data_IF_185828247378
#
_entry.id   IF_185828247378
#
_cell.length_a   1.000
_cell.length_b   1.000
_cell.length_c   1.000
_cell.angle_alpha   90.00
_cell.angle_beta   90.00
_cell.angle_gamma   90.00
#
_symmetry.space_group_name_H-M   'P 1'
#
loop_
_entity.id
_entity.type
_entity.pdbx_description
1 polymer ?
#
# COMPACT_ATOMS: atom_id res chain seq x y z
N UNK A 1 -2.76 -1.33 -19.25
CA UNK A 1 -1.94 -0.30 -18.19
C UNK A 1 -3.25 -0.67 -16.64
N UNK A 2 -2.80 -1.64 -15.66
CA UNK A 2 -4.00 -1.67 -14.49
C UNK A 2 -3.98 -0.88 -13.98
N UNK A 3 -5.41 0.22 -13.53
CA UNK A 3 -5.62 0.52 -12.59
C UNK A 3 -5.77 0.32 -11.48
N UNK A 4 -4.82 0.73 -10.51
CA UNK A 4 -4.43 0.37 -9.13
C UNK A 4 -6.15 0.05 -8.32
N UNK A 5 -7.25 1.17 -8.61
CA UNK A 5 -8.42 0.81 -7.66
C UNK A 5 -9.00 -0.27 -8.29
N UNK A 6 -8.93 -0.34 -9.77
CA UNK A 6 -9.42 -1.74 -10.34
C UNK A 6 -8.72 -2.73 -10.09
N UNK A 7 -7.88 -3.09 -9.64
CA UNK A 7 -6.57 -4.37 -9.33
C UNK A 7 -7.56 -4.42 -7.99
N UNK A 8 -7.83 -3.58 -6.95
CA UNK A 8 -8.12 -4.02 -5.56
C UNK A 8 -9.49 -4.46 -5.55
N UNK A 9 -10.24 -3.98 -6.16
CA UNK A 9 -11.77 -4.57 -6.78
C UNK A 9 -11.89 -5.68 -7.62
N UNK A 10 -10.63 -5.97 -8.25
CA UNK A 10 -10.86 -7.74 -8.56
C UNK A 10 -10.50 -8.28 -7.59
N UNK A 11 -9.48 -8.46 -6.73
CA UNK A 11 -9.06 -8.84 -5.36
C UNK A 11 -10.39 -8.92 -4.45
N UNK A 12 -11.06 -8.12 -4.17
CA UNK A 12 -12.12 -7.92 -3.49
C UNK A 12 -13.08 -8.72 -4.19
N UNK A 13 -13.28 -8.93 -5.28
CA UNK A 13 -14.60 -10.47 -6.19
C UNK A 13 -13.72 -11.80 -5.66
N UNK A 14 -12.55 -11.75 -6.22
CA UNK A 14 -12.12 -13.27 -6.12
C UNK A 14 -11.85 -13.81 -4.89
N UNK A 15 -11.78 -12.76 -3.72
CA UNK A 15 -11.93 -12.86 -2.07
C UNK A 15 -13.37 -13.52 -2.36
N UNK A 16 -14.30 -12.61 -2.41
CA UNK A 16 -15.69 -13.13 -1.95
C UNK A 16 -16.25 -14.40 -2.73
N UNK A 17 -15.72 -14.45 -4.01
CA UNK A 17 -15.99 -16.07 -4.58
C UNK A 17 -15.14 -17.33 -3.75
N UNK A 18 -13.92 -17.19 -3.40
CA UNK A 18 -13.20 -18.10 -2.42
C UNK A 18 -13.61 -18.32 -1.14
N UNK A 19 -14.48 -16.75 -0.94
CA UNK A 19 -15.18 -17.18 0.64
C UNK A 19 -16.55 -18.32 0.71
N UNK A 20 -17.24 -18.11 -0.81
CA UNK A 20 -18.25 -18.98 -0.91
C UNK A 20 -17.88 -20.43 -1.18
N UNK A 21 -17.09 -20.74 -1.71
CA UNK A 21 -15.97 -21.85 -1.71
C UNK A 21 -15.60 -22.50 -0.46
N UNK A 22 -15.42 -21.72 0.73
CA UNK A 22 -14.81 -22.30 2.03
C UNK A 22 -13.51 -22.48 2.12
N UNK A 23 -12.64 -21.71 1.01
CA UNK A 23 -11.26 -21.62 1.25
C UNK A 23 -10.99 -21.17 2.50
N UNK A 24 -9.83 -22.42 3.01
CA UNK A 24 -9.36 -21.56 4.78
C UNK A 24 -8.07 -20.57 4.50
N UNK A 25 -7.42 -20.70 3.29
CA UNK A 25 -6.90 -19.68 2.90
C UNK A 25 -7.71 -17.57 3.31
N UNK A 26 -8.94 -18.04 2.36
CA UNK A 26 -9.62 -16.84 2.17
C UNK A 26 -10.19 -16.31 3.43
N UNK A 27 -10.49 -17.50 4.34
CA UNK A 27 -11.29 -17.49 5.56
C UNK A 27 -10.18 -16.36 6.20
N UNK A 28 -8.73 -16.88 6.71
CA UNK A 28 -7.58 -16.33 7.09
C UNK A 28 -7.84 -14.99 6.79
N UNK A 29 -8.04 -14.45 5.59
CA UNK A 29 -7.87 -12.99 5.45
C UNK A 29 -8.61 -12.35 6.28
N UNK A 30 -9.99 -12.53 6.42
CA UNK A 30 -11.01 -11.98 6.85
C UNK A 30 -10.73 -11.12 8.34
N UNK A 31 -9.57 -12.23 9.11
CA UNK A 31 -8.70 -11.69 10.14
C UNK A 31 -8.35 -10.20 9.94
N UNK A 32 -8.26 -9.42 9.12
CA UNK A 32 -7.67 -7.92 8.53
C UNK A 32 -9.19 -7.20 9.14
N UNK A 33 -9.97 -7.83 9.11
CA UNK A 33 -11.11 -6.78 9.89
C UNK A 33 -11.04 -6.73 11.44
N UNK A 34 -10.90 -5.81 12.05
CA UNK A 34 -11.20 -5.44 12.82
C UNK A 34 -11.80 -6.54 13.99
N UNK A 35 -13.02 -7.04 13.89
CA UNK A 35 -13.89 -7.14 13.73
C UNK A 35 -14.33 -8.52 14.32
N UNK A 36 -13.14 -8.93 13.18
CA UNK A 36 -13.09 -10.54 13.20
C UNK A 36 -11.39 -11.16 13.24
N UNK A 37 -10.78 -10.35 13.78
CA UNK A 37 -9.11 -10.03 14.30
C UNK A 37 -8.75 -11.27 14.95
N UNK A 38 -9.69 -11.55 15.84
CA UNK A 38 -9.83 -12.47 17.29
C UNK A 38 -10.66 -13.60 16.67
N UNK A 39 -11.33 -13.67 15.98
CA UNK A 39 -12.35 -14.95 15.53
C UNK A 39 -11.40 -15.91 15.07
N UNK A 40 -11.78 -17.39 15.63
CA UNK A 40 -11.45 -18.48 15.47
C UNK A 40 -11.95 -19.05 13.75
N UNK A 41 -11.51 -20.79 13.79
CA UNK A 41 -11.99 -20.79 12.32
C UNK A 41 -13.53 -21.20 11.96
N UNK A 42 -14.25 -21.63 13.30
CA UNK A 42 -15.84 -21.64 12.86
C UNK A 42 -16.45 -20.85 13.43
N UNK A 43 -16.12 -19.35 13.95
CA UNK A 43 -16.83 -18.04 14.01
C UNK A 43 -16.52 -16.91 12.64
N UNK A 44 -15.63 -17.50 11.86
CA UNK A 44 -15.13 -16.94 10.33
C UNK A 44 -16.01 -17.48 9.04
N UNK A 45 -15.95 -18.95 9.96
CA UNK A 45 -16.64 -19.76 8.75
C UNK A 45 -18.65 -19.17 8.65
N UNK A 46 -18.77 -18.68 10.26
CA UNK A 46 -19.97 -18.45 10.51
C UNK A 46 -20.70 -17.02 10.01
N UNK A 47 -19.63 -16.23 9.89
CA UNK A 47 -19.52 -14.64 9.64
C UNK A 47 -19.70 -14.90 8.03
N UNK A 48 -19.03 -16.04 7.23
CA UNK A 48 -19.01 -15.40 5.23
C UNK A 48 -20.97 -15.33 5.08
N UNK A 49 -21.99 -15.95 5.21
CA UNK A 49 -22.93 -15.34 5.19
C UNK A 49 -23.31 -14.06 5.24
N UNK A 50 -22.89 -12.91 6.20
CA UNK A 50 -22.86 -11.96 6.39
C UNK A 50 -21.72 -11.07 5.58
N UNK A 51 -20.90 -10.79 4.72
CA UNK A 51 -20.03 -11.20 4.17
C UNK A 51 -20.60 -10.62 3.01
N UNK A 52 -20.24 -9.11 2.45
CA UNK A 52 -20.80 -8.63 1.73
C UNK A 52 -19.62 -7.74 1.11
N UNK A 53 -19.66 -7.48 -0.33
CA UNK A 53 -18.24 -7.08 -0.70
C UNK A 53 -17.56 -5.50 -0.54
N UNK A 54 -18.41 -5.25 0.39
CA UNK A 54 -17.58 -4.06 0.92
C UNK A 54 -17.15 -4.47 1.90
N UNK A 55 -16.92 -5.73 2.82
CA UNK A 55 -16.02 -6.35 3.85
C UNK A 55 -15.20 -6.63 3.11
N UNK A 56 -14.98 -7.27 1.83
CA UNK A 56 -14.16 -7.83 1.13
C UNK A 56 -12.92 -6.62 0.57
N UNK A 57 -13.86 -4.94 0.22
CA UNK A 57 -12.89 -4.27 -0.50
C UNK A 57 -12.10 -3.69 1.09
N UNK A 58 -12.55 -4.06 1.95
CA UNK A 58 -11.88 -3.71 2.96
C UNK A 58 -10.83 -4.27 3.82
N UNK A 59 -11.09 -5.87 3.58
CA UNK A 59 -9.62 -6.96 3.67
C UNK A 59 -8.71 -6.38 2.66
N UNK A 60 -8.97 -5.80 2.01
CA UNK A 60 -8.12 -5.66 0.03
C UNK A 60 -7.32 -4.85 0.21
N UNK A 61 -8.34 -3.72 0.77
CA UNK A 61 -7.43 -2.49 1.65
C UNK A 61 -6.47 -2.29 2.75
N UNK A 62 -7.00 -3.25 3.39
CA UNK A 62 -5.88 -3.22 4.98
C UNK A 62 -4.84 -4.69 4.69
N UNK A 63 -5.31 -5.37 3.49
CA UNK A 63 -3.75 -5.92 3.93
C UNK A 63 -2.69 -5.17 2.77
N UNK A 64 -3.21 -4.05 1.66
CA UNK A 64 -1.84 -3.07 1.44
C UNK A 64 -1.80 -2.11 1.86
N UNK A 65 -2.26 -2.28 3.29
CA UNK A 65 -1.76 -0.71 4.30
C UNK A 65 -2.51 0.15 4.72
N UNK A 66 -4.03 0.17 4.01
CA UNK A 66 -4.78 1.42 4.02
C UNK A 66 -5.37 0.93 5.42
N UNK A 67 -6.49 1.80 6.19
CA UNK A 67 -7.20 1.73 7.30
C UNK A 67 -8.45 1.58 6.63
N UNK A 68 -8.88 1.87 5.42
CA UNK A 68 -10.13 1.91 5.14
C UNK A 68 -10.12 2.14 3.18
N UNK A 69 -11.18 0.81 2.98
CA UNK A 69 -11.16 1.71 1.36
C UNK A 69 -11.22 3.09 0.88
N UNK A 70 -12.02 3.93 1.14
CA UNK A 70 -12.27 4.97 0.70
C UNK A 70 -11.07 5.53 0.73
N UNK A 71 -10.09 5.50 1.98
CA UNK A 71 -8.83 6.07 2.71
C UNK A 71 -7.54 4.98 0.67
N UNK A 72 -7.93 3.86 0.91
CA UNK A 72 -7.22 3.30 -0.56
C UNK A 72 -7.65 4.10 -2.04
N UNK A 73 -8.45 4.31 -2.01
CA UNK A 73 -9.61 5.05 -3.37
C UNK A 73 -9.10 6.30 -3.63
N UNK A 74 -8.70 6.94 -2.55
CA UNK A 74 -8.16 8.50 -2.55
C UNK A 74 -6.82 8.26 -2.55
N UNK A 75 -6.03 7.83 -2.25
CA UNK A 75 -4.79 7.25 -2.24
C UNK A 75 -4.06 6.62 -3.44
N UNK A 76 -4.66 5.99 -3.77
CA UNK A 76 -4.13 5.31 -5.34
C UNK A 76 -4.87 5.56 -6.34
N UNK A 77 -6.21 6.85 -6.25
CA UNK A 77 -6.62 7.66 -7.17
C UNK A 77 -6.09 9.01 -7.45
N UNK A 78 -5.25 9.16 -6.59
CA UNK A 78 -4.32 10.41 -6.89
C UNK A 78 -4.50 11.47 -6.25
N UNK A 79 -5.62 11.25 -5.10
CA UNK A 79 -6.10 12.91 -4.61
C UNK A 79 -4.88 13.33 -3.61
N UNK A 80 -4.64 14.68 -3.86
CA UNK A 80 -3.95 15.08 -3.04
C UNK A 80 -3.61 15.46 -1.62
N UNK A 81 -5.66 15.28 -1.35
CA UNK A 81 -5.96 15.33 0.20
C UNK A 81 -5.87 13.99 0.65
N UNK A 82 -5.35 13.01 0.11
CA UNK A 82 -5.81 11.51 1.21
C UNK A 82 -5.11 11.65 2.31
N UNK A 83 -5.89 11.34 3.17
CA UNK A 83 -5.76 11.51 4.54
C UNK A 83 -4.49 10.65 5.50
N UNK A 84 -4.21 9.52 4.21
CA UNK A 84 -2.86 8.47 4.60
C UNK A 84 -2.85 7.94 3.28
N UNK A 85 -1.26 7.94 3.18
CA UNK A 85 -0.43 7.56 2.09
C UNK A 85 -0.78 5.94 1.90
N UNK A 86 -1.08 5.43 3.24
CA UNK A 86 -1.04 4.06 3.41
C UNK A 86 0.09 3.28 3.99
N UNK A 87 -0.22 2.59 4.44
CA UNK A 87 1.40 1.48 4.62
C UNK A 87 2.11 0.90 3.11
N UNK A 88 1.35 1.01 1.85
CA UNK A 88 1.94 0.65 0.66
C UNK A 88 3.34 0.36 0.46
N UNK A 89 4.05 1.37 0.85
CA UNK A 89 5.68 1.27 0.71
C UNK A 89 6.12 1.12 2.25
N UNK A 90 5.71 0.54 3.17
CA UNK A 90 6.35 0.12 4.20
C UNK A 90 6.66 -1.40 4.01
N UNK A 91 7.71 -1.47 3.93
CA UNK A 91 8.02 -3.29 3.67
C UNK A 91 7.95 -4.10 5.25
N UNK A 92 8.51 -5.39 5.29
CA UNK A 92 8.81 -6.34 6.04
C UNK A 92 10.61 -5.80 6.64
N UNK A 93 10.44 -4.74 6.47
CA UNK A 93 12.13 -4.56 6.40
C UNK A 93 12.62 -4.86 8.36
N UNK A 94 13.47 -5.57 8.07
CA UNK A 94 13.94 -6.36 8.94
C UNK A 94 14.92 -5.41 9.93
N UNK A 95 15.23 -4.57 9.88
CA UNK A 95 16.42 -3.46 10.62
C UNK A 95 16.94 -2.88 9.88
N UNK A 96 16.33 -1.76 8.93
CA UNK A 96 16.94 -0.72 8.53
C UNK A 96 16.10 0.46 9.12
N UNK A 97 17.26 1.65 9.62
CA UNK A 97 17.37 3.00 10.47
C UNK A 97 16.53 3.95 9.09
N UNK A 98 15.44 4.37 8.90
CA UNK A 98 15.22 5.51 8.21
C UNK A 98 15.17 6.46 8.75
N UNK A 99 15.26 8.06 8.39
CA UNK A 99 15.79 9.00 8.73
C UNK A 99 13.50 9.29 8.61
N UNK A 100 13.03 9.91 9.63
CA UNK A 100 11.92 9.52 10.11
C UNK A 100 11.36 10.99 10.35
N UNK A 101 10.31 11.88 9.64
CA UNK A 101 10.04 13.01 10.28
C UNK A 101 8.24 13.21 10.35
N UNK A 102 8.21 14.09 11.21
CA UNK A 102 6.50 14.14 11.41
C UNK A 102 6.08 15.32 10.56
N UNK A 103 6.39 15.92 9.51
CA UNK A 103 6.34 16.92 8.66
C UNK A 103 6.68 16.92 7.35
N UNK A 104 6.16 17.21 6.20
CA UNK A 104 6.25 16.81 4.70
C UNK A 104 7.80 17.89 4.77
N UNK A 105 7.53 18.83 5.44
CA UNK A 105 8.28 20.29 4.65
C UNK A 105 9.85 19.94 5.51
N UNK A 106 10.36 19.28 6.26
CA UNK A 106 10.86 18.78 6.84
C UNK A 106 11.94 17.58 6.27
N UNK A 107 11.27 16.69 5.67
CA UNK A 107 11.27 15.86 4.92
C UNK A 107 12.46 16.25 3.81
N UNK A 108 11.13 17.01 2.79
CA UNK A 108 11.75 17.93 1.65
C UNK A 108 12.77 18.57 2.08
N UNK A 109 13.28 19.38 3.19
CA UNK A 109 14.26 20.28 3.09
C UNK A 109 15.60 19.10 3.68
N UNK A 110 15.41 18.37 3.96
CA UNK A 110 16.18 17.27 3.87
C UNK A 110 16.45 16.54 3.20
N UNK A 111 15.54 16.08 2.15
CA UNK A 111 15.87 15.67 0.66
C UNK A 111 16.99 16.38 -0.23
N UNK A 112 16.49 17.91 0.14
CA UNK A 112 17.37 18.52 -0.81
C UNK A 112 18.97 19.10 -0.09
N UNK A 113 18.82 18.96 1.26
CA UNK A 113 20.29 18.87 1.83
C UNK A 113 21.16 17.85 1.61
N UNK A 114 20.52 16.79 1.09
CA UNK A 114 21.25 15.12 1.10
C UNK A 114 22.58 15.87 -0.08
N UNK A 115 23.58 15.26 -0.28
CA UNK A 115 24.36 15.14 -1.54
C UNK A 115 23.14 14.33 -2.75
N UNK A 116 23.86 14.49 -4.54
CA UNK A 116 22.88 14.21 -5.12
C UNK A 116 23.22 12.66 -5.35
N UNK A 117 24.20 11.81 -4.57
CA UNK A 117 24.79 10.97 -4.32
C UNK A 117 24.85 10.01 -2.64
N UNK A 118 24.02 9.27 -2.63
CA UNK A 118 23.54 8.01 -3.03
C UNK A 118 21.96 9.07 -3.48
N UNK A 119 21.50 8.83 -4.51
CA UNK A 119 20.00 8.93 -4.54
C UNK A 119 18.91 8.17 -3.48
N UNK A 120 18.00 9.25 -3.30
CA UNK A 120 17.48 9.12 -2.48
C UNK A 120 15.60 9.02 -2.41
N UNK A 121 14.97 8.05 -2.02
CA UNK A 121 13.14 8.68 -1.92
C UNK A 121 12.62 9.06 -0.33
N UNK A 122 11.93 9.74 -0.88
CA UNK A 122 10.94 10.76 -0.08
C UNK A 122 9.41 9.54 0.24
N UNK A 123 9.42 8.58 0.83
CA UNK A 123 8.39 8.40 1.02
C UNK A 123 7.20 8.58 2.01
N UNK A 124 5.59 8.01 2.16
CA UNK A 124 4.89 8.32 3.23
C UNK A 124 4.80 6.98 3.89
N UNK A 125 4.56 7.13 5.13
CA UNK A 125 3.58 6.16 5.88
C UNK A 125 2.85 6.76 7.05
N UNK A 126 1.96 6.95 7.01
CA UNK A 126 0.50 7.00 7.14
C UNK A 126 0.36 8.57 7.29
N UNK A 127 0.78 8.91 8.41
CA UNK A 127 0.96 10.66 8.53
C UNK A 127 2.60 11.29 9.03
N UNK A 128 3.63 10.16 8.99
CA UNK A 128 4.69 10.42 8.72
C UNK A 128 5.74 10.31 7.21
N UNK A 129 6.82 10.71 7.11
CA UNK A 129 7.63 10.83 5.73
C UNK A 129 8.92 10.35 5.81
N UNK A 130 9.71 9.72 5.44
CA UNK A 130 10.83 8.96 5.63
C UNK A 130 12.02 8.78 4.25
N UNK A 131 13.09 9.09 4.27
CA UNK A 131 13.49 9.12 3.39
C UNK A 131 14.51 7.45 3.37
N UNK A 132 14.19 6.96 1.85
CA UNK A 132 14.85 5.90 1.77
C UNK A 132 15.60 5.48 0.60
N UNK A 133 16.64 4.59 0.52
CA UNK A 133 18.00 4.40 -0.25
C UNK A 133 17.07 3.74 -1.53
N UNK A 134 18.18 2.96 -2.46
CA UNK A 134 17.35 2.59 -3.46
C UNK A 134 17.60 0.72 -2.98
N UNK A 135 18.27 0.63 -2.32
CA UNK A 135 17.97 -1.25 -1.98
C UNK A 135 16.97 -1.20 -1.21
N UNK A 136 16.35 -0.46 -0.52
CA UNK A 136 15.15 -0.15 0.51
C UNK A 136 13.54 -0.12 -1.08
N UNK A 137 13.89 0.26 -1.63
CA UNK A 137 12.82 0.47 -3.18
C UNK A 137 12.82 -0.58 -4.11
N UNK A 138 14.47 -1.46 -3.68
CA UNK A 138 14.28 -2.71 -4.37
C UNK A 138 13.61 -4.14 -3.33
N UNK A 139 13.52 -3.93 -2.13
CA UNK A 139 13.14 -4.48 -1.54
C UNK A 139 11.31 -4.20 -1.06
N UNK A 140 11.31 -3.81 -1.83
CA UNK A 140 9.28 -3.58 -2.08
C UNK A 140 8.83 -4.07 -3.82
N UNK A 141 10.45 -4.84 -3.95
CA UNK A 141 9.47 -5.31 -4.97
C UNK A 141 9.43 -4.24 -6.72
N UNK A 142 10.14 -2.76 -6.29
CA UNK A 142 10.19 -2.00 -7.07
C UNK A 142 11.64 -1.63 -7.69
N UNK A 143 11.53 -1.81 -9.07
CA UNK A 143 12.82 -0.97 -9.33
C UNK A 143 13.38 0.24 -9.47
N UNK A 144 14.53 0.32 -8.55
CA UNK A 144 14.97 1.59 -7.96
C UNK A 144 15.65 2.79 -9.23
N UNK A 145 15.42 2.12 -10.40
CA UNK A 145 15.80 3.03 -12.22
C UNK A 145 14.74 3.24 -12.56
N UNK A 146 13.93 2.59 -11.90
CA UNK A 146 12.26 3.26 -13.01
C UNK A 146 12.18 4.44 -13.09
N UNK A 147 12.07 4.57 -14.60
CA UNK A 147 11.63 6.42 -14.70
C UNK A 147 10.82 7.22 -14.01
N UNK A 148 9.47 6.67 -13.67
CA UNK A 148 8.37 6.98 -12.95
C UNK A 148 8.51 7.08 -11.53
N UNK A 149 10.06 7.24 -11.06
CA UNK A 149 10.35 7.74 -9.71
C UNK A 149 11.01 9.19 -10.23
N UNK A 150 11.41 9.21 -11.45
CA UNK A 150 12.38 10.81 -11.64
C UNK A 150 11.06 11.62 -11.89
N UNK A 151 10.22 11.18 -12.71
CA UNK A 151 8.55 11.73 -13.29
C UNK A 151 8.18 12.16 -11.68
N UNK A 152 8.27 11.43 -11.17
CA UNK A 152 7.46 12.36 -9.60
C UNK A 152 8.20 13.03 -8.83
N UNK A 153 9.65 13.43 -9.35
CA UNK A 153 10.45 13.91 -8.37
C UNK A 153 11.23 13.67 -7.39
N UNK A 154 11.18 11.89 -7.38
CA UNK A 154 11.42 11.26 -6.08
C UNK A 154 10.47 11.51 -4.91
N UNK A 155 9.96 12.11 -4.92
CA UNK A 155 8.54 12.63 -4.04
C UNK A 155 7.54 11.71 -4.20
N UNK A 156 6.95 10.90 -3.25
CA UNK A 156 5.63 9.71 -3.36
C UNK A 156 4.50 10.59 -2.89
N UNK A 157 5.06 11.14 -1.62
CA UNK A 157 3.98 11.75 -1.05
C UNK A 157 3.21 13.34 -1.75
N UNK A 158 3.83 13.61 -2.62
CA UNK A 158 3.76 15.17 -3.18
C UNK A 158 4.43 14.99 -5.06
N UNK A 159 3.71 13.83 -5.80
CA UNK A 159 4.46 13.19 -6.85
C UNK A 159 4.10 14.60 -7.72
N UNK A 160 4.85 14.99 -8.56
CA UNK A 160 4.82 16.36 -9.82
C UNK A 160 3.78 15.70 -10.82
N UNK A 161 4.31 14.03 -11.02
CA UNK A 161 3.41 13.12 -12.08
C UNK A 161 2.39 12.48 -11.12
N UNK A 162 1.35 12.63 -10.93
CA UNK A 162 0.32 11.44 -10.09
C UNK A 162 -0.01 10.71 -11.01
N UNK A 163 0.20 10.57 -12.45
CA UNK A 163 0.28 9.13 -13.44
C UNK A 163 1.14 8.56 -13.07
N UNK A 164 2.62 8.70 -12.54
CA UNK A 164 3.33 8.23 -12.72
C UNK A 164 3.65 7.42 -11.18
N UNK A 165 2.94 7.94 -10.27
CA UNK A 165 2.99 7.24 -8.93
C UNK A 165 1.95 6.39 -9.10
N UNK A 166 0.47 6.63 -9.85
CA UNK A 166 -0.11 5.17 -10.40
C UNK A 166 0.82 4.16 -10.84
N UNK A 167 1.27 4.46 -11.89
CA UNK A 167 2.23 3.23 -12.27
C UNK A 167 3.13 2.19 -11.59
N UNK A 168 3.62 2.91 -10.39
CA UNK A 168 4.40 2.16 -9.39
C UNK A 168 3.35 1.86 -8.62
N UNK A 169 2.48 2.56 -7.91
CA UNK A 169 1.36 1.73 -7.17
C UNK A 169 1.12 0.67 -8.06
N UNK A 170 0.51 0.35 -9.29
CA UNK A 170 0.43 -0.74 -9.68
C UNK A 170 1.34 -1.93 -9.85
N UNK A 171 3.15 -1.42 -10.10
CA UNK A 171 3.82 -1.95 -9.91
C UNK A 171 4.01 -2.91 -8.57
N UNK A 172 4.19 -1.80 -7.47
CA UNK A 172 3.78 -2.40 -5.95
C UNK A 172 2.80 -3.28 -5.49
N UNK A 173 1.66 -3.42 -5.89
CA UNK A 173 0.65 -4.08 -5.80
C UNK A 173 0.77 -5.18 -6.70
N UNK A 174 1.56 -5.41 -8.02
CA UNK A 174 1.79 -6.87 -8.49
C UNK A 174 2.90 -7.29 -7.64
N UNK A 175 4.11 -6.75 -7.60
CA UNK A 175 5.31 -7.39 -6.53
C UNK A 175 4.24 -8.09 -5.31
N UNK A 176 3.55 -7.32 -4.36
CA UNK A 176 2.75 -8.00 -3.04
C UNK A 176 1.60 -9.23 -3.73
N UNK A 177 1.76 -9.53 -5.05
CA UNK A 177 1.00 -11.14 -5.34
C UNK A 177 1.23 -12.28 -5.51
N UNK A 178 3.33 -11.44 -5.30
CA UNK A 178 4.55 -13.02 -5.56
C UNK A 178 4.59 -13.28 -4.27
N UNK A 179 4.27 -12.53 -3.11
CA UNK A 179 4.86 -12.51 -1.73
C UNK A 179 3.63 -13.83 -1.01
N UNK A 180 2.34 -13.80 -1.62
CA UNK A 180 1.12 -14.22 -1.18
C UNK A 180 0.65 -15.74 -1.69
#
# INVERSE_FOLDING_TARGET
>A
MIDPVRELKIRAELLHTRLASSDTAALARLRALPELRRADEAALAAAVPGIRRKHCLAVVARECGFSSWESARLALGGAPDAPELGTLLYGRDGGVLHHWFATYDEARAHLEALPEAPRSYLLAHKQHFFIADPAFVASLGLDPDDPDWQAIGWDWARPADPGARSRLCAKRLAAMRGEA
#
